data_IF_221397023074
#
_entry.id   IF_221397023074
#
_cell.length_a   1.000
_cell.length_b   1.000
_cell.length_c   1.000
_cell.angle_alpha   90.00
_cell.angle_beta   90.00
_cell.angle_gamma   90.00
#
_symmetry.space_group_name_H-M   'P 1'
#
loop_
_entity.id
_entity.type
_entity.pdbx_description
1 polymer ?
#
# COMPACT_ATOMS: atom_id res chain seq x y z
N UNK A 1 22.95 -62.10 -2.45
CA UNK A 1 21.75 -61.93 -2.96
C UNK A 1 20.87 -61.79 -1.70
N UNK A 2 20.51 -59.84 -1.58
CA UNK A 2 20.37 -59.40 -0.63
C UNK A 2 19.50 -58.23 -1.12
N UNK A 3 18.74 -58.07 -2.38
CA UNK A 3 17.87 -56.85 -2.69
C UNK A 3 16.97 -57.72 -3.66
N UNK A 4 15.98 -58.04 -3.38
CA UNK A 4 14.70 -58.41 -3.75
C UNK A 4 13.56 -57.82 -2.97
N UNK A 5 13.88 -58.21 -1.75
CA UNK A 5 12.51 -57.47 -0.27
C UNK A 5 12.84 -56.51 -0.20
N UNK A 6 13.69 -55.36 -0.19
CA UNK A 6 14.04 -54.22 -0.25
C UNK A 6 13.62 -52.76 -1.10
N UNK A 7 13.06 -53.74 -2.51
CA UNK A 7 12.24 -53.15 -3.84
C UNK A 7 10.93 -53.28 -3.66
N UNK A 8 10.70 -54.36 -3.05
CA UNK A 8 9.00 -54.85 -2.59
C UNK A 8 8.63 -53.78 -1.59
N UNK A 9 9.46 -53.40 -0.10
CA UNK A 9 9.13 -52.58 0.31
C UNK A 9 9.12 -51.23 0.07
N UNK A 10 9.93 -50.59 -0.74
CA UNK A 10 9.98 -49.28 -1.30
C UNK A 10 9.02 -49.16 -2.30
N UNK A 11 8.30 -50.43 -2.85
CA UNK A 11 7.14 -50.09 -3.97
C UNK A 11 5.71 -50.11 -3.06
N UNK A 12 5.66 -51.20 -2.03
CA UNK A 12 4.84 -50.52 -1.26
C UNK A 12 4.39 -49.76 -0.38
N UNK A 13 5.63 -48.82 -0.36
CA UNK A 13 5.42 -47.58 0.26
C UNK A 13 5.43 -46.50 -0.57
N UNK A 14 5.63 -46.34 -1.74
CA UNK A 14 4.59 -45.44 -2.83
C UNK A 14 3.21 -45.95 -2.96
N UNK A 15 2.79 -46.86 -3.15
CA UNK A 15 1.30 -47.28 -3.13
C UNK A 15 0.99 -47.27 -2.47
N UNK A 16 0.89 -46.80 -0.90
CA UNK A 16 0.12 -46.38 0.36
C UNK A 16 0.09 -45.07 -0.28
N UNK A 17 0.96 -44.25 -0.55
CA UNK A 17 1.14 -42.43 -0.99
C UNK A 17 0.14 -42.08 -2.11
N UNK A 18 -0.71 -43.04 -2.53
CA UNK A 18 -1.35 -42.59 -3.96
C UNK A 18 -2.73 -42.23 -4.17
N UNK A 19 -3.47 -42.97 -3.59
CA UNK A 19 -4.84 -42.46 -4.03
C UNK A 19 -5.97 -43.06 -2.64
N UNK A 20 -6.29 -41.68 -2.22
CA UNK A 20 -7.49 -42.10 -1.42
C UNK A 20 -8.86 -42.53 -2.48
N UNK A 21 -9.85 -43.60 -1.92
CA UNK A 21 -10.76 -44.01 -2.58
C UNK A 21 -11.81 -43.02 -3.24
N UNK A 22 -12.33 -43.45 -4.12
CA UNK A 22 -13.32 -42.52 -4.77
C UNK A 22 -15.04 -41.92 -3.70
N UNK A 23 -14.63 -42.88 -2.76
CA UNK A 23 -15.23 -42.31 -1.38
C UNK A 23 -14.49 -41.44 -0.47
N UNK A 24 -13.32 -41.87 -0.06
CA UNK A 24 -12.94 -41.08 0.51
C UNK A 24 -12.58 -39.57 -0.06
N UNK A 25 -12.23 -39.67 -1.44
CA UNK A 25 -12.32 -38.34 -2.46
C UNK A 25 -13.52 -37.53 -1.90
N UNK A 26 -14.50 -37.89 -2.09
CA UNK A 26 -15.65 -37.31 -1.62
C UNK A 26 -16.08 -36.99 -0.47
N UNK A 27 -15.72 -37.90 0.55
CA UNK A 27 -15.88 -37.08 2.07
C UNK A 27 -14.24 -36.13 1.99
N UNK A 28 -13.68 -35.70 1.60
CA UNK A 28 -12.80 -35.43 2.28
C UNK A 28 -12.65 -34.02 1.26
N UNK A 29 -13.36 -33.99 0.08
CA UNK A 29 -14.17 -32.89 -0.66
C UNK A 29 -15.52 -31.92 0.35
N UNK A 30 -16.32 -33.37 0.82
CA UNK A 30 -17.30 -32.55 1.18
C UNK A 30 -16.64 -31.81 2.84
N UNK A 31 -16.09 -32.36 3.53
CA UNK A 31 -15.56 -31.57 4.38
C UNK A 31 -14.72 -30.50 4.38
N UNK A 32 -14.05 -30.05 3.30
CA UNK A 32 -13.18 -29.04 2.38
C UNK A 32 -14.52 -28.36 2.80
N UNK A 33 -15.46 -28.04 1.81
CA UNK A 33 -16.69 -27.59 1.34
C UNK A 33 -17.54 -27.23 2.78
N UNK A 34 -17.55 -28.07 3.49
CA UNK A 34 -18.17 -27.90 4.91
C UNK A 34 -17.56 -26.89 6.13
N UNK A 35 -16.00 -27.34 5.67
CA UNK A 35 -15.21 -26.40 6.67
C UNK A 35 -15.55 -24.19 5.87
N UNK A 36 -14.94 -24.46 4.29
CA UNK A 36 -15.20 -23.05 3.68
C UNK A 36 -16.50 -22.65 3.93
N UNK A 37 -17.75 -23.23 4.16
CA UNK A 37 -19.03 -22.84 4.54
C UNK A 37 -18.95 -22.33 5.85
N UNK A 38 -18.33 -22.83 6.48
CA UNK A 38 -18.48 -22.09 7.99
C UNK A 38 -17.62 -21.08 8.17
N UNK A 39 -16.15 -20.91 7.73
CA UNK A 39 -15.40 -20.15 7.43
C UNK A 39 -16.01 -18.87 6.67
N UNK A 40 -16.68 -18.78 6.04
CA UNK A 40 -17.29 -17.69 5.30
C UNK A 40 -18.81 -17.46 5.91
N UNK A 41 -19.08 -18.18 6.75
CA UNK A 41 -20.53 -18.09 7.99
C UNK A 41 -19.99 -16.84 8.63
N UNK A 42 -18.85 -17.62 9.29
CA UNK A 42 -17.84 -17.22 10.53
C UNK A 42 -17.37 -15.28 9.81
N UNK A 43 -16.78 -14.91 9.03
CA UNK A 43 -16.63 -14.20 8.01
C UNK A 43 -17.93 -12.89 7.96
N UNK A 44 -18.92 -13.71 7.16
CA UNK A 44 -20.07 -12.62 7.50
C UNK A 44 -20.81 -12.29 8.29
N UNK A 45 -20.39 -13.16 9.64
CA UNK A 45 -21.13 -12.89 11.12
C UNK A 45 -19.91 -11.44 11.60
N UNK A 46 -18.76 -11.72 11.54
CA UNK A 46 -17.89 -10.76 11.76
C UNK A 46 -18.20 -9.73 10.89
N UNK A 47 -18.17 -9.63 9.95
CA UNK A 47 -18.19 -8.27 8.59
C UNK A 47 -20.01 -8.06 8.65
N UNK A 48 -21.31 -8.94 9.44
CA UNK A 48 -22.35 -8.22 9.75
C UNK A 48 -22.32 -7.36 11.31
N UNK A 49 -21.09 -7.29 11.86
CA UNK A 49 -20.69 -6.60 13.17
C UNK A 49 -20.13 -5.35 12.40
N UNK A 50 -19.74 -5.18 11.32
CA UNK A 50 -19.30 -3.90 10.64
C UNK A 50 -20.29 -3.32 9.71
N UNK A 51 -21.59 -3.45 9.85
CA UNK A 51 -22.52 -3.37 9.08
C UNK A 51 -21.98 -1.73 8.07
N UNK A 52 -22.15 -2.01 6.60
CA UNK A 52 -21.04 -0.72 6.17
C UNK A 52 -22.00 0.43 5.88
N UNK A 53 -21.76 1.67 6.48
CA UNK A 53 -22.53 2.96 6.09
C UNK A 53 -23.45 3.00 5.30
N UNK A 54 -24.67 3.21 5.41
CA UNK A 54 -25.76 3.19 4.78
C UNK A 54 -25.59 4.53 4.04
N UNK A 55 -25.99 4.18 2.58
CA UNK A 55 -25.84 5.77 1.88
C UNK A 55 -26.08 7.34 2.23
N UNK A 56 -27.17 6.75 3.22
CA UNK A 56 -27.65 8.00 4.04
C UNK A 56 -27.00 8.53 5.43
N UNK A 57 -26.35 7.32 6.10
CA UNK A 57 -25.58 7.66 6.97
C UNK A 57 -23.97 8.49 6.55
N UNK A 58 -23.67 8.05 5.25
CA UNK A 58 -22.29 8.64 4.83
C UNK A 58 -22.67 9.91 4.32
N UNK A 59 -24.15 10.19 3.62
CA UNK A 59 -24.12 11.49 3.44
C UNK A 59 -24.59 12.48 4.52
N UNK A 60 -24.82 12.35 5.59
CA UNK A 60 -24.82 12.94 6.81
C UNK A 60 -23.58 12.89 7.52
N UNK A 61 -22.25 11.95 7.42
CA UNK A 61 -21.24 12.36 7.47
C UNK A 61 -20.51 13.38 6.56
N UNK A 62 -20.88 13.32 5.95
CA UNK A 62 -20.45 14.22 4.86
C UNK A 62 -20.68 15.44 4.78
N UNK A 63 -21.88 16.08 5.35
CA UNK A 63 -22.82 17.29 5.53
C UNK A 63 -22.20 17.93 6.37
N UNK A 64 -21.89 17.07 7.82
CA UNK A 64 -21.34 17.19 8.82
C UNK A 64 -20.32 18.11 8.34
N UNK A 65 -19.22 17.25 7.97
CA UNK A 65 -18.10 18.15 7.22
C UNK A 65 -17.97 19.32 6.49
N UNK A 66 -18.98 19.14 5.52
CA UNK A 66 -18.78 20.48 4.52
C UNK A 66 -19.48 21.76 5.54
N UNK A 67 -19.86 21.51 6.66
CA UNK A 67 -20.63 22.71 7.18
C UNK A 67 -19.20 23.52 7.88
N UNK A 68 -18.95 22.33 9.05
CA UNK A 68 -17.78 22.47 9.46
C UNK A 68 -16.42 23.21 8.57
N UNK A 69 -15.87 22.96 7.53
CA UNK A 69 -14.94 23.00 6.96
C UNK A 69 -14.83 24.04 5.87
N UNK A 70 -16.34 23.68 5.22
CA UNK A 70 -16.57 24.53 3.63
C UNK A 70 -17.98 25.52 4.07
N UNK A 71 -18.22 25.95 5.42
CA UNK A 71 -19.17 26.90 6.03
C UNK A 71 -20.28 26.42 4.93
N UNK A 72 -20.59 25.47 4.18
CA UNK A 72 -21.72 25.10 3.59
C UNK A 72 -22.98 25.40 4.69
N UNK A 73 -24.20 25.88 4.00
CA UNK A 73 -25.51 26.23 4.95
C UNK A 73 -26.26 24.76 4.77
N UNK A 74 -26.86 24.53 6.15
CA UNK A 74 -28.23 23.21 6.05
C UNK A 74 -28.82 23.04 4.43
N UNK A 75 -29.39 24.77 4.36
CA UNK A 75 -30.27 24.63 3.61
C UNK A 75 -29.46 24.29 1.63
N UNK A 76 -28.07 24.48 2.02
CA UNK A 76 -27.44 24.56 0.25
C UNK A 76 -27.46 22.82 0.63
N UNK A 77 -27.25 22.16 1.48
CA UNK A 77 -27.19 20.55 1.17
C UNK A 77 -28.30 19.94 1.60
N UNK A 78 -29.48 20.60 2.18
CA UNK A 78 -31.22 19.55 2.38
C UNK A 78 -31.94 18.79 1.43
N UNK A 79 -31.78 19.69 0.31
CA UNK A 79 -32.16 19.59 -0.86
C UNK A 79 -31.45 18.73 -1.84
N UNK A 80 -29.88 18.58 -1.58
CA UNK A 80 -29.05 18.13 -2.43
C UNK A 80 -29.38 16.95 -2.62
N UNK A 81 -29.00 16.05 -3.84
CA UNK A 81 -28.70 14.27 -3.99
C UNK A 81 -27.55 14.13 -3.14
N UNK A 82 -27.03 12.85 -3.24
CA UNK A 82 -25.96 12.14 -2.37
C UNK A 82 -24.41 12.17 -3.35
N UNK A 83 -24.58 12.43 -4.37
CA UNK A 83 -23.94 12.63 -5.40
C UNK A 83 -23.40 13.96 -5.84
N UNK A 84 -24.53 15.36 -5.65
CA UNK A 84 -23.61 16.54 -5.54
C UNK A 84 -23.17 16.58 -4.23
N UNK A 85 -23.81 15.98 -2.95
CA UNK A 85 -23.58 16.22 -1.74
C UNK A 85 -21.55 15.74 -1.76
N UNK A 86 -21.52 13.97 -2.13
CA UNK A 86 -20.21 13.96 -2.71
C UNK A 86 -19.36 14.15 -3.66
N UNK A 87 -20.10 15.10 -4.80
CA UNK A 87 -18.73 16.07 -5.36
C UNK A 87 -17.99 17.30 -4.88
N UNK A 88 -19.28 17.83 -3.73
CA UNK A 88 -19.09 18.83 -2.99
C UNK A 88 -17.82 18.86 -1.90
N UNK A 89 -18.11 17.90 -1.59
CA UNK A 89 -17.14 17.43 -0.33
C UNK A 89 -15.50 16.65 -1.32
N UNK A 90 -15.25 16.64 -2.43
CA UNK A 90 -14.05 15.99 -3.14
C UNK A 90 -13.61 17.25 -3.59
N UNK A 91 -14.49 18.21 -3.79
CA UNK A 91 -14.02 19.45 -4.15
C UNK A 91 -13.41 20.33 -3.05
N UNK A 92 -13.90 20.10 -1.63
CA UNK A 92 -13.73 21.13 -0.28
C UNK A 92 -11.89 20.05 0.19
N UNK A 93 -11.89 18.81 0.06
CA UNK A 93 -10.93 18.11 0.48
C UNK A 93 -9.78 18.41 -0.41
N UNK A 94 -9.79 18.61 -2.17
CA UNK A 94 -8.66 19.13 -3.03
C UNK A 94 -8.45 20.42 -2.62
N UNK A 95 -9.15 20.70 -2.13
CA UNK A 95 -8.57 22.42 -2.07
C UNK A 95 -7.82 22.73 -0.80
N UNK A 96 -8.48 22.05 0.14
CA UNK A 96 -7.94 21.80 1.76
C UNK A 96 -6.70 21.30 1.32
N UNK A 97 -6.25 20.08 1.09
CA UNK A 97 -5.03 20.10 0.68
C UNK A 97 -3.71 20.42 -0.71
N UNK A 98 -4.55 21.11 -1.15
CA UNK A 98 -3.70 22.45 -1.89
C UNK A 98 -2.81 23.17 -0.72
N UNK A 99 -4.34 23.61 -0.42
CA UNK A 99 -3.74 25.38 1.03
C UNK A 99 -2.65 24.60 2.19
N UNK A 100 -2.81 23.02 2.61
CA UNK A 100 -1.93 22.45 3.23
C UNK A 100 -0.44 22.14 2.91
N UNK A 101 -0.39 22.06 2.01
CA UNK A 101 0.52 21.59 0.77
C UNK A 101 1.17 23.09 0.52
N UNK A 102 0.71 24.40 0.32
CA UNK A 102 1.14 25.45 0.33
C UNK A 102 1.79 26.32 2.00
N UNK A 103 1.12 25.40 2.88
CA UNK A 103 1.39 26.06 3.76
C UNK A 103 2.85 25.59 4.95
N UNK A 104 2.94 24.00 4.03
CA UNK A 104 4.31 23.34 4.34
C UNK A 104 5.44 23.49 3.18
N UNK A 105 5.17 24.35 2.10
CA UNK A 105 6.60 24.69 1.35
C UNK A 105 6.57 26.45 2.07
N UNK A 106 5.64 26.75 2.34
CA UNK A 106 6.33 28.32 3.00
C UNK A 106 6.63 28.15 4.13
N UNK A 107 6.54 27.16 5.29
CA UNK A 107 7.24 26.72 6.44
C UNK A 107 8.51 26.01 6.28
N UNK A 108 8.86 25.11 5.14
CA UNK A 108 9.96 24.86 4.81
C UNK A 108 10.96 25.88 4.32
N UNK A 109 10.34 26.97 3.38
CA UNK A 109 11.41 27.51 2.47
C UNK A 109 11.26 28.88 3.80
N UNK A 110 10.25 29.13 5.10
CA UNK A 110 11.07 29.94 6.45
C UNK A 110 12.23 29.56 6.89
N UNK A 111 11.82 27.66 7.09
CA UNK A 111 13.36 27.60 7.91
C UNK A 111 14.32 27.61 7.11
N UNK A 112 14.17 27.45 5.82
CA UNK A 112 15.76 27.31 4.74
C UNK A 112 16.27 28.70 4.94
N UNK A 113 15.32 29.52 5.23
CA UNK A 113 15.94 31.22 4.95
C UNK A 113 16.51 31.11 6.30
N UNK A 114 15.87 30.70 7.38
CA UNK A 114 16.92 31.13 8.74
C UNK A 114 18.05 30.28 8.68
N UNK A 115 18.11 28.89 8.16
CA UNK A 115 19.34 28.78 8.20
C UNK A 115 20.36 29.07 7.13
N UNK A 116 20.21 29.62 6.26
CA UNK A 116 20.94 30.42 5.41
C UNK A 116 21.57 31.69 5.76
N UNK A 117 20.55 32.48 6.58
CA UNK A 117 20.95 34.10 7.41
C UNK A 117 21.95 33.43 8.61
N UNK A 118 21.56 32.28 9.14
CA UNK A 118 22.81 31.60 10.34
C UNK A 118 24.01 31.47 10.11
N UNK A 119 24.53 31.17 8.42
CA UNK A 119 25.62 31.39 8.27
C UNK A 119 26.34 32.87 8.33
N UNK A 120 26.95 32.51 9.02
CA UNK A 120 27.88 34.02 9.56
C UNK A 120 28.45 34.89 8.14
N UNK A 121 28.38 35.06 7.60
CA UNK A 121 29.07 36.08 6.12
C UNK A 121 30.38 36.47 6.78
N UNK A 122 31.04 35.69 7.79
CA UNK A 122 32.32 36.22 8.59
C UNK A 122 32.66 36.61 7.02
N UNK A 123 33.24 37.80 6.38
CA UNK A 123 34.40 38.40 5.58
C UNK A 123 35.11 38.17 6.08
N UNK A 124 36.20 36.59 6.42
CA UNK A 124 37.24 36.71 6.67
C UNK A 124 37.60 35.67 5.57
N UNK A 125 38.69 36.62 4.71
CA UNK A 125 38.99 35.93 3.26
C UNK A 125 40.53 35.12 4.48
N UNK A 126 40.08 33.75 3.99
CA UNK A 126 40.43 32.81 4.42
C UNK A 126 41.31 32.56 3.13
N UNK A 127 43.10 32.59 3.05
CA UNK A 127 43.64 32.56 2.25
C UNK A 127 43.75 31.01 2.20
N UNK A 128 42.17 30.08 1.55
CA UNK A 128 43.00 28.33 1.86
C UNK A 128 43.84 28.62 0.21
N UNK A 129 45.60 28.60 0.31
CA UNK A 129 46.25 27.64 -0.33
C UNK A 129 45.89 26.83 -0.95
N UNK A 130 45.21 26.69 -1.86
CA UNK A 130 44.85 25.82 -2.67
C UNK A 130 46.40 25.03 -3.03
N UNK A 131 45.94 24.13 -2.39
CA UNK A 131 47.34 23.22 -2.58
C UNK A 131 46.58 22.21 -3.73
N UNK A 132 46.44 22.87 -5.34
CA UNK A 132 45.84 21.62 -5.47
C UNK A 132 45.72 19.93 -6.31
N UNK A 133 44.92 19.65 -5.23
CA UNK A 133 44.88 17.75 -4.93
C UNK A 133 44.86 17.27 -5.80
N UNK A 134 46.01 17.11 -6.34
CA UNK A 134 46.32 16.05 -8.08
C UNK A 134 45.20 15.28 -8.20
N UNK A 135 44.26 15.62 -8.68
CA UNK A 135 43.15 14.50 -8.82
C UNK A 135 43.68 13.20 -9.62
N UNK A 136 44.35 12.65 -8.59
CA UNK A 136 43.96 11.35 -9.32
C UNK A 136 42.93 10.28 -10.21
N UNK A 137 43.18 10.40 -11.16
CA UNK A 137 42.47 10.39 -12.07
C UNK A 137 40.98 8.57 -11.71
N UNK A 138 39.48 9.39 -11.35
CA UNK A 138 38.61 8.16 -11.25
C UNK A 138 39.65 6.69 -11.92
N UNK A 139 39.84 5.93 -11.70
CA UNK A 139 39.87 4.43 -12.11
C UNK A 139 38.60 4.13 -13.01
N UNK A 140 39.07 4.25 -14.28
CA UNK A 140 37.36 3.45 -14.87
C UNK A 140 37.64 2.06 -14.63
N UNK A 141 36.30 1.24 -13.95
CA UNK A 141 36.06 0.00 -13.43
C UNK A 141 35.34 -0.12 -14.52
N UNK A 142 35.71 -1.07 -15.30
CA UNK A 142 34.49 -1.34 -16.76
C UNK A 142 33.20 -2.27 -16.04
N UNK A 143 32.41 -1.97 -15.43
CA UNK A 143 31.33 -2.65 -15.22
C UNK A 143 30.24 -2.93 -16.18
N UNK A 144 30.50 -4.50 -16.76
CA UNK A 144 29.58 -4.56 -17.72
C UNK A 144 27.98 -5.00 -17.16
N UNK A 145 27.17 -3.87 -17.49
CA UNK A 145 25.38 -4.05 -16.78
C UNK A 145 25.22 -5.12 -17.90
N UNK A 146 24.57 -6.79 -17.30
CA UNK A 146 23.60 -6.98 -17.77
C UNK A 146 22.53 -6.89 -17.60
N UNK A 147 21.59 -6.49 -19.03
CA UNK A 147 20.36 -6.35 -18.55
C UNK A 147 19.64 -6.97 -19.09
N UNK A 148 18.84 -8.21 -17.36
CA UNK A 148 17.94 -9.20 -18.25
C UNK A 148 16.44 -9.23 -18.26
N UNK A 149 16.29 -9.26 -19.59
CA UNK A 149 14.94 -8.94 -20.30
C UNK A 149 14.04 -10.45 -19.76
N UNK A 150 13.19 -9.93 -18.98
CA UNK A 150 11.99 -10.71 -18.72
C UNK A 150 11.12 -11.24 -19.77
N UNK A 151 10.91 -12.48 -20.34
CA UNK A 151 10.05 -12.55 -20.95
C UNK A 151 8.29 -12.85 -20.70
N UNK A 152 7.97 -12.17 -21.62
CA UNK A 152 6.49 -11.67 -21.41
C UNK A 152 5.89 -13.20 -21.99
N UNK A 153 5.42 -13.91 -21.74
CA UNK A 153 3.93 -14.95 -21.96
C UNK A 153 3.15 -14.15 -22.61
N UNK A 154 2.71 -14.02 -23.88
CA UNK A 154 1.54 -13.52 -24.10
C UNK A 154 0.37 -15.12 -24.11
#
# INVERSE_FOLDING_TARGET
MMDADNELAARLHEEEQGELTIKEKSRLFMEVMDKRKKHFAKLSAEEKIIKPPTKAQKRNQICVYLKNVAEYTHNQLKNKTFDEVQNAFDKTMKQENAKNQRVEEENDSAELKRCLEMVPNDGDNVTIEATPLTSKSPTIVDYKIYKEERKSYF
#
